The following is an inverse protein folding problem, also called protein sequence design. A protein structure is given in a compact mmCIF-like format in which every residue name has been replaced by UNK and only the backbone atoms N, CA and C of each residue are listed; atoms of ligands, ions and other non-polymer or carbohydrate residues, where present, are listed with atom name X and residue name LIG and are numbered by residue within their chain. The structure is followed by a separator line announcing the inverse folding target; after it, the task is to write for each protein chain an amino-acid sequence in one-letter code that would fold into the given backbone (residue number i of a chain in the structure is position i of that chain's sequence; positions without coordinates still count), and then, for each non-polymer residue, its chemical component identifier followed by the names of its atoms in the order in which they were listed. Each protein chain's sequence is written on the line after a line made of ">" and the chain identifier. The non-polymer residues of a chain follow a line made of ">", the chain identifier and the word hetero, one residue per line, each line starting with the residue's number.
data_IF_220975121660
#
_entry.id   IF_220975121660
#
_cell.length_a   1.000
_cell.length_b   1.000
_cell.length_c   1.000
_cell.angle_alpha   90.00
_cell.angle_beta   90.00
_cell.angle_gamma   90.00
#
_symmetry.space_group_name_H-M   'P 1'
#
loop_
_entity.id
_entity.type
_entity.pdbx_description
1 polymer ?
#
# COMPACT_ATOMS: atom_id res chain seq x y z
N UNK A 1 14.77 17.12 13.46
CA UNK A 1 14.94 15.82 12.36
C UNK A 1 16.38 15.61 11.98
N UNK A 2 17.04 14.63 11.94
CA UNK A 2 18.52 14.33 11.23
C UNK A 2 18.60 14.34 9.76
N UNK A 3 18.96 15.17 9.12
CA UNK A 3 18.76 15.14 7.24
C UNK A 3 19.72 14.96 7.27
N UNK A 4 19.57 13.69 6.22
CA UNK A 4 20.83 12.88 5.62
C UNK A 4 20.59 12.98 4.08
N UNK A 5 21.80 13.61 3.15
CA UNK A 5 21.96 13.87 2.19
C UNK A 5 21.64 13.03 0.71
N UNK A 6 21.81 11.88 1.33
CA UNK A 6 21.53 10.51 0.34
C UNK A 6 21.84 9.50 0.81
N UNK A 7 20.90 8.38 0.11
CA UNK A 7 21.08 7.14 -0.30
C UNK A 7 21.61 6.42 -0.44
N UNK A 8 22.81 5.25 -0.43
CA UNK A 8 23.38 4.39 -1.60
C UNK A 8 22.90 3.26 -1.91
N UNK A 9 22.23 3.00 -3.47
CA UNK A 9 22.39 1.85 -4.00
C UNK A 9 23.07 0.88 -3.71
N UNK A 10 22.37 0.32 -2.95
CA UNK A 10 23.91 -1.02 -2.83
C UNK A 10 23.64 -2.28 -3.61
N UNK A 11 22.57 -2.34 -4.38
CA UNK A 11 21.90 -3.32 -5.00
C UNK A 11 20.53 -3.09 -5.57
N UNK A 12 20.86 -3.21 -7.36
CA UNK A 12 19.97 -3.68 -7.80
C UNK A 12 19.37 -4.87 -8.88
N UNK A 13 18.43 -5.07 -8.70
CA UNK A 13 17.91 -6.70 -9.28
C UNK A 13 17.11 -6.00 -10.59
N UNK A 14 17.23 -7.08 -11.72
CA UNK A 14 15.60 -7.16 -12.48
C UNK A 14 14.98 -8.00 -12.31
N UNK A 15 13.48 -7.28 -12.57
CA UNK A 15 12.54 -8.51 -12.10
C UNK A 15 11.84 -9.03 -13.39
N UNK A 16 11.16 -9.83 -13.38
CA UNK A 16 10.16 -10.62 -14.89
C UNK A 16 9.26 -9.57 -15.14
N UNK A 17 9.29 -9.76 -16.89
CA UNK A 17 8.65 -9.06 -17.26
C UNK A 17 6.98 -9.13 -16.76
N UNK A 18 6.78 -10.53 -16.16
CA UNK A 18 5.30 -10.62 -15.76
C UNK A 18 5.16 -9.38 -14.34
N UNK A 19 6.23 -8.92 -13.73
CA UNK A 19 6.22 -8.15 -12.88
C UNK A 19 6.61 -6.45 -13.42
N UNK A 20 5.85 -5.74 -14.33
CA UNK A 20 6.18 -4.80 -14.95
C UNK A 20 5.95 -3.45 -14.45
N UNK A 21 5.00 -3.25 -13.59
CA UNK A 21 4.69 -2.14 -12.91
C UNK A 21 3.95 -2.34 -11.30
N UNK A 22 5.29 -2.80 -10.95
CA UNK A 22 5.35 -3.02 -9.47
C UNK A 22 4.82 -1.68 -8.63
N UNK A 23 4.21 -2.32 -7.78
CA UNK A 23 3.67 -0.97 -6.78
C UNK A 23 3.86 -1.16 -5.37
N UNK A 24 2.81 -1.77 -4.83
CA UNK A 24 3.64 -2.23 -3.23
C UNK A 24 4.58 -3.39 -3.15
N UNK A 25 5.39 -3.29 -1.71
CA UNK A 25 6.47 -4.34 -1.95
C UNK A 25 6.27 -4.96 0.23
N UNK A 26 5.95 -6.04 0.24
CA UNK A 26 6.20 -6.80 1.67
C UNK A 26 7.05 -7.60 1.66
N UNK A 27 8.50 -8.16 2.75
CA UNK A 27 9.50 -9.10 2.94
C UNK A 27 8.78 -10.22 4.00
N UNK A 28 8.63 -10.87 3.58
CA UNK A 28 8.07 -12.62 4.36
C UNK A 28 8.83 -13.53 3.82
N UNK A 29 9.36 -14.59 4.79
CA UNK A 29 10.05 -15.98 4.60
C UNK A 29 11.56 -15.96 3.61
N UNK A 30 12.15 -14.66 3.87
CA UNK A 30 13.40 -14.58 3.13
C UNK A 30 12.89 -14.57 1.26
N UNK A 31 11.74 -13.93 1.09
CA UNK A 31 11.33 -13.45 0.10
C UNK A 31 10.44 -12.51 -0.11
N UNK A 32 10.17 -12.01 -1.19
CA UNK A 32 9.94 -10.54 -1.76
C UNK A 32 8.60 -11.01 -2.23
N UNK A 33 7.39 -10.24 -1.31
CA UNK A 33 6.03 -10.35 -2.24
C UNK A 33 5.48 -8.80 -2.67
N UNK A 34 5.06 -8.98 -4.31
CA UNK A 34 4.48 -7.58 -4.83
C UNK A 34 3.24 -8.04 -5.63
N UNK A 35 2.82 -6.71 -6.33
CA UNK A 35 1.69 -7.12 -6.82
C UNK A 35 1.94 -5.84 -7.94
N UNK A 36 1.67 -5.86 -9.16
CA UNK A 36 1.37 -5.19 -10.23
C UNK A 36 0.75 -4.11 -9.67
N UNK A 37 0.09 -2.07 -10.30
CA UNK A 37 -0.52 -1.66 -10.38
C UNK A 37 -1.85 -1.81 -10.98
N UNK A 38 -2.42 -1.22 -11.31
CA UNK A 38 -3.98 -1.21 -12.02
C UNK A 38 -3.58 -1.58 -13.60
N UNK A 39 -4.86 -2.91 -13.96
CA UNK A 39 -4.73 -3.50 -15.13
C UNK A 39 -4.16 -4.76 -15.12
N UNK A 40 -3.73 -5.20 -14.20
CA UNK A 40 -2.92 -6.61 -14.40
C UNK A 40 -4.46 -7.37 -13.35
N UNK A 41 -4.03 -8.63 -13.63
CA UNK A 41 -5.30 -9.72 -12.96
C UNK A 41 -4.57 -9.96 -11.53
N UNK A 42 -5.72 -9.81 -10.65
CA UNK A 42 -5.71 -9.87 -9.02
C UNK A 42 -4.82 -10.83 -8.35
N UNK A 43 -3.51 -10.43 -8.95
CA UNK A 43 -2.00 -11.33 -8.86
C UNK A 43 -1.08 -10.83 -7.74
N UNK A 44 -0.87 -11.73 -6.84
CA UNK A 44 0.38 -11.55 -6.17
C UNK A 44 1.69 -12.68 -6.66
N UNK A 45 2.70 -11.73 -6.60
CA UNK A 45 3.72 -12.29 -7.29
C UNK A 45 5.55 -12.57 -5.98
N UNK A 46 5.96 -13.52 -5.47
CA UNK A 46 6.71 -13.76 -4.51
C UNK A 46 8.09 -14.20 -5.40
N UNK A 47 8.85 -13.33 -5.45
CA UNK A 47 10.53 -13.43 -5.81
C UNK A 47 11.39 -13.75 -4.78
N UNK A 48 12.78 -13.94 -4.89
CA UNK A 48 13.91 -14.11 -3.94
C UNK A 48 14.72 -12.55 -4.44
N UNK A 49 15.75 -12.53 -3.47
CA UNK A 49 16.52 -11.41 -3.22
C UNK A 49 17.57 -11.47 -5.12
N UNK A 50 17.07 -12.24 -5.77
CA UNK A 50 17.83 -12.37 -7.63
C UNK A 50 17.10 -11.95 -8.14
N UNK A 51 15.87 -12.07 -8.05
CA UNK A 51 15.07 -11.44 -8.66
C UNK A 51 14.33 -12.83 -9.78
N UNK A 52 14.26 -13.94 -8.97
CA UNK A 52 13.93 -15.01 -9.54
C UNK A 52 12.33 -15.23 -9.12
N UNK A 53 11.25 -15.52 -10.33
CA UNK A 53 9.93 -15.80 -9.58
C UNK A 53 9.46 -17.28 -8.69
N UNK A 54 9.46 -17.31 -7.75
CA UNK A 54 9.05 -18.15 -6.76
C UNK A 54 7.67 -18.87 -7.44
N UNK A 55 6.66 -17.53 -6.91
CA UNK A 55 5.72 -18.44 -7.05
C UNK A 55 4.54 -17.01 -7.93
N UNK A 56 3.33 -17.55 -8.63
CA UNK A 56 1.98 -16.54 -8.98
C UNK A 56 1.17 -16.42 -8.34
N UNK A 57 0.18 -15.55 -7.41
CA UNK A 57 -0.97 -16.38 -6.29
C UNK A 57 -2.09 -15.10 -7.14
N UNK A 58 -2.96 -15.74 -8.25
CA UNK A 58 -4.11 -15.40 -8.46
C UNK A 58 -5.05 -15.60 -7.37
N UNK A 59 -5.80 -14.18 -6.80
CA UNK A 59 -6.54 -14.43 -5.73
C UNK A 59 -7.86 -14.98 -6.12
N UNK A 60 -7.91 -15.00 -7.06
CA UNK A 60 -9.65 -15.40 -7.61
C UNK A 60 -9.53 -17.28 -7.62
N UNK A 61 -9.14 -17.51 -7.50
CA UNK A 61 -8.46 -18.70 -7.24
C UNK A 61 -8.89 -19.41 -6.15
N UNK A 62 -9.53 -20.52 -5.88
CA UNK A 62 -10.00 -21.04 -4.90
C UNK A 62 -10.76 -20.16 -3.41
N UNK A 63 -10.74 -18.36 -4.20
CA UNK A 63 -11.35 -17.73 -3.17
C UNK A 63 -12.81 -18.17 -3.53
N UNK A 64 -13.58 -17.33 -1.98
CA UNK A 64 -15.16 -17.28 -2.20
C UNK A 64 -15.48 -15.82 -2.93
N UNK A 65 -14.42 -15.31 -2.72
CA UNK A 65 -14.81 -13.43 -3.39
C UNK A 65 -14.10 -13.39 -4.94
N UNK A 66 -14.87 -12.72 -5.61
CA UNK A 66 -14.61 -11.96 -6.62
C UNK A 66 -13.56 -10.78 -6.90
N UNK A 67 -12.18 -10.86 -6.69
CA UNK A 67 -11.34 -9.87 -6.85
C UNK A 67 -11.10 -8.65 -8.13
N UNK A 68 -11.09 -8.04 -7.93
CA UNK A 68 -10.59 -6.93 -9.04
C UNK A 68 -8.96 -6.38 -8.87
N UNK A 69 -8.52 -6.20 -9.29
CA UNK A 69 -7.76 -5.26 -9.30
C UNK A 69 -7.88 -3.87 -9.90
N UNK A 70 -8.13 -3.03 -9.54
CA UNK A 70 -8.67 -1.57 -9.77
C UNK A 70 -7.82 -0.91 -9.68
N UNK A 71 -6.85 -0.27 -9.01
CA UNK A 71 -6.02 0.43 -8.50
C UNK A 71 -5.45 0.13 -7.05
N UNK A 72 -4.57 -1.45 -7.21
CA UNK A 72 -4.06 -1.47 -6.34
C UNK A 72 -2.23 -0.84 -5.93
N UNK A 73 -2.33 -0.33 -4.68
CA UNK A 73 -0.94 0.72 -4.67
C UNK A 73 0.20 -0.04 -3.68
N UNK A 74 -0.30 -0.21 -2.70
CA UNK A 74 0.79 -0.74 -1.40
C UNK A 74 0.35 -2.16 -1.00
N UNK A 75 1.21 -2.86 0.10
CA UNK A 75 0.65 -4.38 0.49
C UNK A 75 1.51 -4.35 1.57
N UNK A 76 1.35 -4.57 2.70
CA UNK A 76 1.45 -4.72 4.27
C UNK A 76 1.06 -6.38 4.32
N UNK A 77 2.15 -6.78 5.62
CA UNK A 77 1.60 -8.06 6.08
C UNK A 77 2.07 -8.53 8.28
N UNK A 78 1.39 -9.18 8.25
CA UNK A 78 1.57 -9.77 9.85
C UNK A 78 1.97 -11.62 9.69
N UNK A 79 1.88 -11.79 10.50
CA UNK A 79 2.96 -13.15 10.66
C UNK A 79 1.43 -14.08 10.14
N UNK A 80 0.29 -13.43 10.34
CA UNK A 80 -0.87 -14.37 9.66
C UNK A 80 -1.56 -13.84 8.42
N UNK A 81 -1.17 -12.93 7.91
CA UNK A 81 -2.24 -12.39 6.92
C UNK A 81 -1.17 -11.49 5.59
N UNK A 82 -1.32 -11.36 4.79
CA UNK A 82 -0.90 -9.81 3.94
C UNK A 82 -2.44 -9.15 4.13
N UNK A 83 -2.12 -7.45 3.39
CA UNK A 83 -3.33 -6.49 3.35
C UNK A 83 -2.70 -5.66 2.15
N UNK A 84 -3.42 -6.42 0.95
CA UNK A 84 -3.89 -5.37 0.08
C UNK A 84 -4.23 -3.96 -0.45
N UNK A 85 -3.85 -3.11 -0.15
CA UNK A 85 -4.52 -1.91 -0.30
C UNK A 85 -4.84 -1.51 -1.88
N UNK A 86 -6.14 -1.50 -2.29
CA UNK A 86 -7.14 -1.27 -3.53
C UNK A 86 -7.52 -0.21 -3.06
N UNK A 87 -6.68 0.99 -3.03
CA UNK A 87 -7.21 2.21 -2.15
C UNK A 87 -6.56 3.51 -3.31
N UNK A 88 -5.74 3.25 -4.11
CA UNK A 88 -5.55 4.09 -5.47
C UNK A 88 -6.90 4.81 -5.95
N UNK A 89 -6.72 6.26 -6.11
CA UNK A 89 -8.07 7.01 -6.41
C UNK A 89 -7.27 8.09 -7.08
N UNK A 90 -6.67 8.01 -8.02
CA UNK A 90 -5.86 9.39 -8.96
C UNK A 90 -6.78 10.22 -9.21
N UNK A 91 -8.17 10.43 -8.93
CA UNK A 91 -9.29 11.52 -9.47
C UNK A 91 -10.17 11.94 -8.48
N UNK A 92 -10.19 11.00 -7.13
CA UNK A 92 -11.19 11.36 -6.51
C UNK A 92 -12.75 10.63 -6.66
N UNK A 93 -12.77 9.92 -7.50
CA UNK A 93 -13.67 9.43 -8.01
C UNK A 93 -14.76 7.90 -7.11
N UNK A 94 -13.75 7.14 -7.04
CA UNK A 94 -13.82 6.35 -6.88
C UNK A 94 -14.97 5.84 -5.23
N UNK A 95 -15.62 4.94 -5.27
CA UNK A 95 -16.10 4.66 -3.83
C UNK A 95 -16.31 3.42 -3.48
N UNK A 96 -15.25 2.59 -4.10
CA UNK A 96 -15.25 0.84 -4.14
C UNK A 96 -13.85 0.96 -3.55
N UNK A 97 -13.26 1.45 -2.86
CA UNK A 97 -12.01 1.57 -2.24
C UNK A 97 -12.07 0.39 -1.47
N UNK A 98 -11.28 -0.36 -1.30
CA UNK A 98 -10.86 -1.78 0.00
C UNK A 98 -9.73 -2.38 -0.09
N UNK A 99 -9.28 -3.07 1.01
CA UNK A 99 -8.31 -3.48 1.63
C UNK A 99 -8.98 -5.27 1.51
N UNK A 100 -7.80 -5.86 0.80
CA UNK A 100 -8.31 -7.40 0.38
C UNK A 100 -6.84 -8.05 1.60
N UNK A 101 -7.85 -8.49 2.63
CA UNK A 101 -6.97 -9.76 3.45
C UNK A 101 -6.75 -10.86 2.79
N UNK A 102 -5.23 -11.69 2.91
CA UNK A 102 -4.87 -12.95 2.15
C UNK A 102 -4.49 -13.33 3.30
N UNK A 103 -4.91 -14.44 3.25
CA UNK A 103 -4.46 -16.07 4.94
C UNK A 103 -2.77 -16.52 4.10
N UNK A 104 -2.26 -16.20 4.62
CA UNK A 104 -0.57 -17.06 4.48
C UNK A 104 -0.89 -18.03 4.66
N UNK A 105 -1.54 -18.49 5.83
CA UNK A 105 -1.79 -20.32 6.78
C UNK A 105 -2.62 -20.91 5.61
N UNK A 106 -3.34 -20.32 4.90
CA UNK A 106 -4.59 -20.65 3.42
C UNK A 106 -4.04 -20.89 2.37
N UNK A 107 -2.56 -20.86 2.14
CA UNK A 107 -1.88 -20.67 0.60
C UNK A 107 -2.51 -19.55 -0.23
N UNK A 108 -2.55 -18.62 0.79
CA UNK A 108 -3.02 -17.20 0.36
C UNK A 108 -4.18 -17.15 -0.61
N UNK A 109 -4.77 -17.26 0.35
CA UNK A 109 -6.61 -17.58 -0.35
C UNK A 109 -7.07 -16.07 0.18
N UNK A 110 -7.79 -15.62 -0.10
CA UNK A 110 -8.56 -14.55 0.29
C UNK A 110 -9.33 -14.90 1.55
N UNK A 111 -9.21 -14.51 2.41
CA UNK A 111 -9.69 -14.64 3.66
C UNK A 111 -11.18 -12.92 4.28
N UNK A 112 -10.80 -11.99 3.60
CA UNK A 112 -11.97 -10.86 3.85
C UNK A 112 -11.70 -10.02 2.52
N UNK A 113 -12.31 -8.74 2.64
CA UNK A 113 -12.80 -7.69 1.84
C UNK A 113 -12.87 -6.76 2.92
N UNK A 114 -11.89 -5.87 3.14
CA UNK A 114 -12.36 -4.29 4.52
C UNK A 114 -12.79 -3.45 3.29
N UNK A 115 -14.12 -2.87 3.36
CA UNK A 115 -14.52 -1.59 2.22
C UNK A 115 -14.10 -0.51 3.48
N UNK A 116 -13.44 0.66 2.08
CA UNK A 116 -13.21 1.91 3.50
C UNK A 116 -13.81 3.07 2.20
N UNK A 117 -14.10 4.34 3.39
CA UNK A 117 -14.57 5.10 2.49
C UNK A 117 -14.25 6.48 3.61
N UNK A 118 -13.88 7.36 3.00
CA UNK A 118 -13.45 8.74 3.30
C UNK A 118 -15.06 9.56 4.08
N UNK A 119 -14.65 9.75 5.14
CA UNK A 119 -15.52 10.43 6.39
C UNK A 119 -15.86 11.98 5.63
N UNK A 120 -15.36 12.22 4.61
CA UNK A 120 -15.22 13.88 4.50
C UNK A 120 -15.48 14.20 3.13
N UNK A 121 -15.57 13.06 2.49
CA UNK A 121 -15.95 12.84 0.90
C UNK A 121 -17.01 12.86 0.21
N UNK A 122 -17.61 14.28 -0.18
CA UNK A 122 -18.95 14.70 -0.05
C UNK A 122 -19.17 14.41 -2.05
N UNK A 123 -18.54 14.80 -2.63
CA UNK A 123 -18.69 14.41 -3.92
C UNK A 123 -17.84 13.50 -5.09
N UNK A 124 -17.94 12.88 -5.73
CA UNK A 124 -17.38 11.80 -6.54
C UNK A 124 -17.05 12.18 -7.93
N UNK A 125 -17.11 13.43 -8.18
CA UNK A 125 -17.03 14.17 -9.55
C UNK A 125 -14.85 14.14 -9.65
N UNK A 126 -14.53 13.93 -10.95
CA UNK A 126 -13.41 13.51 -10.69
C UNK A 126 -12.64 14.88 -10.91
N UNK A 127 -11.60 14.90 -10.33
CA UNK A 127 -10.52 16.34 -10.13
C UNK A 127 -9.07 15.50 -9.80
N UNK A 128 -8.22 15.90 -10.57
CA UNK A 128 -6.88 16.12 -9.77
C UNK A 128 -6.29 16.11 -8.93
N UNK A 129 -6.96 17.73 -7.77
CA UNK A 129 -6.50 17.84 -6.61
C UNK A 129 -7.07 17.63 -5.70
N UNK A 130 -6.94 16.40 -5.11
CA UNK A 130 -7.39 16.22 -3.54
C UNK A 130 -6.89 15.24 -2.41
N UNK A 131 -7.13 14.58 -1.54
CA UNK A 131 -6.41 13.83 -0.82
C UNK A 131 -7.23 12.83 -0.42
N UNK A 132 -8.07 12.42 -1.51
CA UNK A 132 -8.71 11.26 -1.09
C UNK A 132 -8.12 9.84 -1.95
N UNK A 133 -7.13 10.03 -1.96
CA UNK A 133 -5.79 9.04 -2.38
C UNK A 133 -5.02 8.42 -1.61
N UNK A 134 -5.16 7.61 -0.90
CA UNK A 134 -3.80 6.39 -0.12
C UNK A 134 -3.27 5.83 -0.90
N UNK A 135 -1.85 5.64 -0.76
CA UNK A 135 -1.05 4.85 -1.65
C UNK A 135 0.17 4.25 -0.62
N UNK A 136 0.19 4.76 0.35
CA UNK A 136 0.63 3.42 1.44
C UNK A 136 0.02 2.87 2.40
N UNK A 137 0.63 1.79 2.76
CA UNK A 137 -0.62 0.95 3.99
C UNK A 137 1.04 0.19 4.86
N UNK A 138 0.67 0.77 5.90
CA UNK A 138 1.22 -0.25 6.74
C UNK A 138 0.58 -0.75 8.18
N UNK A 139 0.69 -1.85 9.49
CA UNK A 139 0.72 -2.68 10.60
C UNK A 139 1.28 -1.45 11.52
N UNK A 140 0.74 -1.01 12.80
CA UNK A 140 1.29 -0.65 13.92
C UNK A 140 0.44 -0.98 14.68
N UNK A 141 0.69 -1.85 15.73
CA UNK A 141 0.18 -2.23 17.09
C UNK A 141 -1.34 -2.81 16.61
N UNK A 142 -1.30 -4.04 16.01
CA UNK A 142 -2.42 -4.66 15.35
C UNK A 142 -3.58 -3.49 14.49
N UNK A 143 -3.25 -2.22 13.98
CA UNK A 143 -3.99 -1.48 13.31
C UNK A 143 -3.15 -1.67 11.88
N UNK A 144 -4.08 -1.45 10.84
CA UNK A 144 -3.78 -0.94 9.46
C UNK A 144 -3.70 0.13 9.28
N UNK A 145 -2.90 1.00 9.24
CA UNK A 145 -2.38 2.53 8.35
C UNK A 145 -2.48 2.81 7.32
N UNK A 146 -3.27 3.84 6.97
CA UNK A 146 -3.17 4.30 5.81
C UNK A 146 -2.49 5.84 5.49
N UNK A 147 -1.92 5.98 4.33
CA UNK A 147 -1.48 7.35 4.65
C UNK A 147 -1.70 7.89 3.34
N UNK A 148 -2.20 9.38 2.82
CA UNK A 148 -2.80 9.59 2.03
C UNK A 148 -1.53 10.19 1.00
N UNK A 149 -1.91 10.90 -0.21
CA UNK A 149 -1.58 11.52 -1.55
C UNK A 149 -2.05 12.57 -2.01
N UNK A 150 -2.24 13.52 -0.85
CA UNK A 150 -2.53 14.75 -0.84
C UNK A 150 -1.86 15.53 -2.03
N UNK A 151 -2.72 15.39 -3.47
CA UNK A 151 -2.17 16.33 -4.54
C UNK A 151 -2.56 17.74 -4.09
N UNK A 152 -2.93 18.09 -3.69
CA UNK A 152 -3.45 19.82 -3.55
C UNK A 152 -2.79 20.32 -2.57
N UNK A 153 -2.21 20.03 -1.48
CA UNK A 153 -1.11 20.57 -0.03
C UNK A 153 -0.01 19.86 -0.33
N UNK A 154 0.34 19.14 -0.92
CA UNK A 154 1.32 17.96 -0.76
C UNK A 154 1.50 17.57 1.00
N UNK A 155 0.14 17.02 1.63
CA UNK A 155 0.49 16.67 2.92
C UNK A 155 -0.28 15.19 2.87
N UNK A 156 0.53 14.64 3.76
CA UNK A 156 -0.08 12.90 4.32
C UNK A 156 -0.93 12.90 5.29
N UNK A 157 -2.84 12.83 5.31
CA UNK A 157 -3.02 12.31 6.44
C UNK A 157 -3.47 10.70 6.88
N UNK A 158 -3.39 10.65 8.18
CA UNK A 158 -3.30 9.09 8.60
C UNK A 158 -4.91 8.74 8.80
N UNK A 159 -4.84 7.61 8.30
CA UNK A 159 -5.87 7.12 8.65
C UNK A 159 -5.56 5.34 9.42
N UNK A 160 -6.77 5.34 10.49
CA UNK A 160 -6.77 3.59 11.31
C UNK A 160 -7.94 2.97 10.34
N UNK A 161 -7.30 1.70 10.47
CA UNK A 161 -8.74 0.96 9.66
C UNK A 161 -8.31 -0.52 10.99
N UNK A 162 -9.35 -0.91 11.25
CA UNK A 162 -8.98 -2.42 11.96
C UNK A 162 -9.00 -3.57 11.42
N UNK A 163 -7.59 -4.09 11.09
CA UNK A 163 -7.75 -5.23 10.34
C UNK A 163 -8.52 -6.78 10.31
N UNK A 164 -9.12 -6.47 11.57
CA UNK A 164 -10.20 -7.68 12.07
C UNK A 164 -11.16 -7.67 11.58
N UNK A 165 -12.01 -6.52 11.68
CA UNK A 165 -13.65 -5.92 11.04
C UNK A 165 -13.71 -6.27 9.51
N UNK A 166 -14.04 -6.91 9.19
CA UNK A 166 -13.90 -7.37 7.40
C UNK A 166 -15.34 -6.57 7.11
N UNK A 167 -15.75 -5.67 7.75
CA UNK A 167 -16.96 -4.70 7.02
C UNK A 167 -16.54 -3.35 6.54
N UNK A 168 -17.28 -2.76 6.42
CA UNK A 168 -17.53 -1.47 5.52
C UNK A 168 -16.81 -0.31 6.96
N UNK A 169 -15.75 0.63 6.98
CA UNK A 169 -15.05 1.05 7.70
C UNK A 169 -15.06 2.63 7.19
N UNK A 170 -14.86 3.47 7.76
CA UNK A 170 -15.30 5.27 7.92
C UNK A 170 -13.71 5.54 7.86
N UNK A 171 -12.96 6.02 7.15
CA UNK A 171 -11.54 6.83 7.24
C UNK A 171 -11.70 8.51 8.22
N UNK A 172 -11.48 8.70 8.84
CA UNK A 172 -11.63 9.56 9.43
C UNK A 172 -9.79 9.99 9.74
N UNK A 173 -9.32 11.23 9.56
CA UNK A 173 -7.92 11.67 9.83
C UNK A 173 -7.60 12.02 10.80
N UNK A 174 -7.10 11.04 11.41
CA UNK A 174 -6.14 10.96 13.12
C UNK A 174 -5.46 11.81 13.15
N UNK A 175 -3.89 12.77 11.99
CA UNK A 175 -3.63 13.54 12.26
C UNK A 175 -3.01 13.83 10.48
N UNK A 176 -2.81 14.76 10.33
CA UNK A 176 -2.20 15.40 8.90
C UNK A 176 -0.92 16.01 9.10
N UNK A 177 0.05 15.42 8.15
CA UNK A 177 1.55 16.13 8.38
C UNK A 177 2.00 16.65 6.69
N UNK A 178 2.46 17.44 6.51
CA UNK A 178 3.12 18.53 5.93
C UNK A 178 4.41 17.40 5.05
N UNK A 179 4.63 16.80 4.36
CA UNK A 179 5.77 16.46 3.40
C UNK A 179 6.49 17.02 2.17
N UNK A 180 5.54 18.06 1.68
CA UNK A 180 6.09 18.76 0.70
C UNK A 180 6.36 17.61 -0.29
N UNK A 181 5.86 16.71 -0.37
CA UNK A 181 5.80 15.38 -1.09
C UNK A 181 5.06 14.56 -1.39
N UNK A 182 4.62 13.76 -2.41
CA UNK A 182 3.64 12.63 -2.45
C UNK A 182 3.61 11.06 -1.75
N UNK A 183 3.12 10.75 -0.72
CA UNK A 183 3.37 9.68 -0.47
C UNK A 183 3.08 8.40 -1.03
N UNK A 184 3.81 7.41 -1.68
CA UNK A 184 3.80 6.33 -2.49
C UNK A 184 4.00 5.22 -1.99
N UNK A 185 4.34 4.89 -0.79
CA UNK A 185 4.70 3.67 -0.49
C UNK A 185 4.93 3.50 0.97
N UNK A 186 4.60 2.65 1.92
CA UNK A 186 5.37 2.43 3.15
C UNK A 186 5.83 1.68 4.25
N UNK A 187 6.80 0.98 5.23
CA UNK A 187 7.39 0.06 5.82
C UNK A 187 7.39 0.96 7.39
N UNK A 188 6.54 -0.66 8.08
CA UNK A 188 7.61 -0.36 9.63
C UNK A 188 7.60 -1.54 10.07
N UNK A 189 8.91 -1.34 11.00
CA UNK A 189 9.77 -2.12 11.76
C UNK A 189 9.33 -2.15 13.09
N UNK A 190 8.77 -3.05 13.75
CA UNK A 190 8.56 -3.10 14.97
C UNK A 190 9.28 -3.40 16.07
N UNK A 191 10.54 -3.71 15.71
CA UNK A 191 11.43 -4.31 16.65
C UNK A 191 12.48 -3.37 16.52
N UNK A 192 12.72 -2.27 15.62
CA UNK A 192 13.87 -1.15 15.15
C UNK A 192 12.55 0.33 15.72
N UNK A 193 11.46 0.05 16.00
CA UNK A 193 10.78 1.03 16.03
C UNK A 193 10.70 2.21 15.05
N UNK A 194 10.94 1.78 13.74
CA UNK A 194 11.21 2.44 12.62
C UNK A 194 10.34 2.53 11.18
N UNK A 195 9.71 3.80 10.82
CA UNK A 195 8.65 3.75 9.99
C UNK A 195 9.64 4.27 8.88
N UNK A 196 9.42 3.72 7.89
CA UNK A 196 10.04 4.52 5.96
C UNK A 196 8.58 4.42 5.39
N UNK A 197 9.02 5.50 4.70
CA UNK A 197 8.54 6.35 3.56
C UNK A 197 8.96 6.85 2.20
N UNK A 198 7.89 6.26 1.54
CA UNK A 198 8.91 6.40 0.30
C UNK A 198 7.75 7.80 -0.59
N UNK A 199 8.23 8.74 -1.26
CA UNK A 199 7.56 9.60 -2.13
C UNK A 199 8.29 10.36 -3.21
N UNK A 200 7.66 11.03 -3.78
CA UNK A 200 8.02 12.09 -5.10
C UNK A 200 7.56 13.06 -4.69
N UNK A 201 8.25 14.19 -5.62
CA UNK A 201 7.84 15.87 -5.92
C UNK A 201 7.49 15.84 -7.26
N UNK A 202 6.84 17.16 -7.43
CA UNK A 202 6.64 17.63 -8.87
C UNK A 202 7.83 17.85 -9.68
N UNK A 203 8.74 17.98 -9.12
CA UNK A 203 10.00 18.09 -10.22
C UNK A 203 10.52 16.59 -10.34
N UNK A 204 10.57 15.48 -10.18
CA UNK A 204 10.53 14.01 -10.10
C UNK A 204 11.85 13.59 -9.35
N UNK A 205 11.39 14.14 -8.22
CA UNK A 205 12.61 13.87 -7.02
C UNK A 205 11.80 12.97 -5.69
N UNK A 206 12.46 11.89 -5.65
CA UNK A 206 12.10 10.92 -4.90
C UNK A 206 13.25 10.68 -3.49
N UNK A 207 12.10 10.74 -2.71
CA UNK A 207 12.48 11.26 -1.17
C UNK A 207 12.57 9.15 -0.28
N UNK A 208 13.58 9.11 0.38
CA UNK A 208 12.93 8.16 1.81
C UNK A 208 13.10 8.94 3.05
N UNK A 209 11.72 9.20 3.68
CA UNK A 209 11.59 9.55 4.74
C UNK A 209 11.33 8.41 5.92
N UNK A 210 12.01 8.66 7.04
CA UNK A 210 12.40 7.83 7.69
C UNK A 210 11.81 8.90 9.06
N UNK A 211 11.47 7.87 10.00
CA UNK A 211 11.13 8.40 11.50
C UNK A 211 11.31 7.03 12.17
N UNK A 212 12.27 7.62 13.65
CA UNK A 212 12.21 7.15 14.06
C UNK A 212 11.80 7.49 15.60
N UNK A 213 10.95 6.85 17.11
CA UNK A 213 10.85 6.77 17.56
C UNK A 213 10.71 6.56 19.12
#
# INVERSE_FOLDING_TARGET
>A
MQEFDSAEIIKTIVLPKTINETSGLEFYNKNFITHNDSGDGPSLYIFNENGDLIKTMDLNKDSNFEIENNDWEDITGDDEYLFVADTGNNFGNRSNLNIIRVSKKDNYTVDGIIEVFYADQETFFPRPKHKYDAEAIIIINDQLVLFSKDRENLNTDLYLVDKFDKGSQKLTSEVAFNVNSLITGGDYNDELNFLALVSYNSNGNQYLILFER
#
